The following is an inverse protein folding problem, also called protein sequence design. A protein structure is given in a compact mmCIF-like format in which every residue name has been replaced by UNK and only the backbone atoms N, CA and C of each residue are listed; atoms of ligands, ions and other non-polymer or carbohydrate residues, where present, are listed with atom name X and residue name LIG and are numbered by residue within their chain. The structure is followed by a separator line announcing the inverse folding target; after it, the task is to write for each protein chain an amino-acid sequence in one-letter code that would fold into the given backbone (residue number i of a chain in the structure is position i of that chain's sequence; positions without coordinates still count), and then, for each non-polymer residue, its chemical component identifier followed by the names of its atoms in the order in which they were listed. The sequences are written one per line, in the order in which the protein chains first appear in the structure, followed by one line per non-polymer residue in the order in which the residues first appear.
data_IF_753671333489
#
_entry.id   IF_753671333489
#
_cell.length_a   1.000
_cell.length_b   1.000
_cell.length_c   1.000
_cell.angle_alpha   90.00
_cell.angle_beta   90.00
_cell.angle_gamma   90.00
#
_symmetry.space_group_name_H-M   'P 1'
#
loop_
_entity.id
_entity.type
_entity.pdbx_description
1 polymer ?
#
# COMPACT_ATOMS: atom_id res chain seq x y z
N UNK A 1 -15.40 15.82 -14.33
CA UNK A 1 -13.74 15.11 -15.06
C UNK A 1 -14.08 13.99 -14.17
N UNK A 2 -13.77 13.17 -14.80
CA UNK A 2 -13.58 11.45 -14.44
C UNK A 2 -12.08 11.36 -14.29
N UNK A 3 -12.02 11.56 -12.55
CA UNK A 3 -10.48 11.82 -11.80
C UNK A 3 -9.99 10.46 -12.01
N UNK A 4 -10.55 9.10 -12.21
CA UNK A 4 -9.68 7.85 -12.68
C UNK A 4 -10.85 6.71 -12.88
N UNK A 5 -10.79 6.23 -14.17
CA UNK A 5 -11.30 5.21 -14.86
C UNK A 5 -10.66 3.91 -14.60
N UNK A 6 -10.56 2.40 -13.72
CA UNK A 6 -10.13 1.27 -13.86
C UNK A 6 -10.52 -0.05 -14.23
N UNK A 7 -10.54 0.38 -15.56
CA UNK A 7 -10.98 -1.18 -16.19
C UNK A 7 -9.91 -2.68 -16.41
N UNK A 8 -10.14 -3.54 -15.72
CA UNK A 8 -9.79 -5.04 -16.34
C UNK A 8 -9.89 -4.93 -17.31
N UNK A 9 -9.16 -5.18 -18.07
CA UNK A 9 -8.80 -5.93 -19.98
C UNK A 9 -8.19 -7.54 -19.74
N UNK A 10 -8.89 -8.45 -19.66
CA UNK A 10 -8.25 -9.84 -19.96
C UNK A 10 -7.28 -10.11 -21.17
N UNK A 11 -6.27 -10.55 -20.76
CA UNK A 11 -5.11 -10.71 -21.72
C UNK A 11 -4.08 -9.83 -22.03
N UNK A 12 -4.10 -9.08 -20.81
CA UNK A 12 -3.12 -7.63 -20.63
C UNK A 12 -2.09 -8.35 -19.95
N UNK A 13 -0.82 -8.52 -19.74
CA UNK A 13 0.25 -9.17 -18.94
C UNK A 13 0.38 -8.54 -17.76
N UNK A 14 0.03 -8.96 -16.69
CA UNK A 14 -0.43 -8.51 -15.64
C UNK A 14 1.13 -8.38 -14.34
N UNK A 15 2.22 -8.96 -15.02
CA UNK A 15 3.61 -9.21 -14.71
C UNK A 15 4.61 -9.22 -15.66
N UNK A 16 5.01 -8.56 -15.80
CA UNK A 16 6.73 -8.62 -16.83
C UNK A 16 7.83 -9.33 -15.67
N UNK A 17 7.80 -10.71 -15.78
CA UNK A 17 8.66 -11.30 -14.64
C UNK A 17 10.42 -10.49 -14.92
N UNK A 18 10.96 -10.12 -14.20
CA UNK A 18 11.98 -9.27 -14.15
C UNK A 18 12.96 -10.17 -14.47
N UNK A 19 13.49 -10.10 -15.41
CA UNK A 19 14.93 -10.48 -16.41
C UNK A 19 15.89 -10.06 -15.13
N UNK A 20 16.87 -10.99 -14.24
CA UNK A 20 17.97 -10.82 -13.55
C UNK A 20 19.18 -9.95 -14.57
N UNK A 21 19.28 -9.91 -15.41
CA UNK A 21 20.09 -9.01 -16.31
C UNK A 21 19.84 -8.01 -16.85
N UNK A 22 18.51 -7.60 -16.37
CA UNK A 22 17.84 -5.75 -16.57
C UNK A 22 18.93 -5.39 -15.95
N UNK A 23 18.76 -4.02 -17.09
CA UNK A 23 19.24 -3.00 -16.16
C UNK A 23 18.52 -2.22 -14.97
N UNK A 24 19.24 -1.77 -13.89
CA UNK A 24 18.50 -1.89 -12.49
C UNK A 24 16.60 -1.26 -12.76
N UNK A 25 15.93 -1.50 -11.47
CA UNK A 25 14.52 -1.56 -11.95
C UNK A 25 13.82 -1.01 -10.32
N UNK A 26 12.89 -0.74 -10.22
CA UNK A 26 12.07 -0.42 -8.76
C UNK A 26 11.13 -0.98 -9.18
N UNK A 27 10.67 -2.21 -7.68
CA UNK A 27 9.56 -2.58 -7.82
C UNK A 27 8.87 -1.97 -6.76
N UNK A 28 7.34 -1.31 -6.55
CA UNK A 28 6.83 -1.57 -5.10
C UNK A 28 5.89 -2.86 -5.05
N UNK A 29 6.12 -3.06 -3.72
CA UNK A 29 5.89 -4.58 -3.41
C UNK A 29 4.50 -4.33 -2.14
N UNK A 30 2.72 -4.57 -2.16
CA UNK A 30 2.12 -4.75 -1.08
C UNK A 30 2.06 -5.73 -0.42
N UNK A 31 2.65 -6.26 0.80
CA UNK A 31 3.63 -7.46 1.73
C UNK A 31 2.15 -7.66 2.26
N UNK A 32 0.50 -7.36 1.82
CA UNK A 32 -0.39 -7.89 2.59
C UNK A 32 -0.54 -6.82 4.16
N UNK A 33 -2.03 -7.44 4.67
CA UNK A 33 -1.72 -6.83 5.63
C UNK A 33 -1.78 -7.32 7.32
N UNK A 34 -0.55 -7.60 7.56
CA UNK A 34 0.32 -8.26 8.53
C UNK A 34 0.52 -9.93 8.78
N UNK A 35 -0.27 -10.69 8.36
CA UNK A 35 0.20 -12.70 8.37
C UNK A 35 0.85 -12.53 7.04
N UNK A 36 2.26 -13.01 7.12
CA UNK A 36 3.08 -13.39 6.36
C UNK A 36 2.80 -14.58 4.98
N UNK A 37 1.74 -15.20 5.27
CA UNK A 37 1.23 -16.23 4.50
C UNK A 37 0.52 -15.50 3.57
N UNK A 38 0.00 -14.11 3.52
CA UNK A 38 -0.85 -13.94 2.60
C UNK A 38 0.30 -12.44 1.89
N UNK A 39 1.23 -12.89 1.51
CA UNK A 39 2.08 -12.18 0.42
C UNK A 39 1.79 -13.05 -0.70
N UNK A 40 1.92 -12.41 -1.53
CA UNK A 40 1.67 -13.43 -3.31
C UNK A 40 3.30 -13.91 -3.49
N UNK A 41 3.21 -14.97 -4.61
CA UNK A 41 4.34 -15.85 -4.66
C UNK A 41 5.35 -14.07 -5.67
N UNK A 42 4.35 -13.13 -6.20
CA UNK A 42 5.13 -12.66 -7.21
C UNK A 42 5.74 -11.33 -6.06
N UNK A 43 5.35 -11.22 -5.04
CA UNK A 43 5.88 -10.24 -3.86
C UNK A 43 7.19 -10.92 -3.51
N UNK A 44 6.87 -12.58 -2.74
CA UNK A 44 8.21 -13.02 -2.50
C UNK A 44 9.42 -12.88 -3.08
N UNK A 45 8.90 -13.56 -4.58
CA UNK A 45 9.94 -13.63 -5.75
C UNK A 45 11.13 -12.39 -5.80
N UNK A 46 9.86 -11.17 -5.97
CA UNK A 46 10.32 -9.49 -6.07
C UNK A 46 11.70 -9.60 -5.05
N UNK A 47 11.29 -9.80 -3.69
CA UNK A 47 11.66 -10.06 -2.43
C UNK A 47 13.28 -10.68 -2.03
N UNK A 48 13.12 -12.10 -2.50
CA UNK A 48 14.36 -12.66 -3.08
C UNK A 48 15.35 -12.45 -3.72
N UNK A 49 14.84 -11.50 -5.09
CA UNK A 49 15.76 -11.12 -6.22
C UNK A 49 16.05 -10.14 -6.28
N UNK A 50 15.84 -9.25 -5.66
CA UNK A 50 16.29 -8.04 -4.87
C UNK A 50 17.61 -7.77 -4.43
N UNK A 51 18.35 -6.78 -4.72
CA UNK A 51 19.51 -6.11 -4.00
C UNK A 51 19.62 -5.20 -2.82
N UNK A 52 18.08 -4.41 -2.84
CA UNK A 52 18.06 -3.25 -1.74
C UNK A 52 16.66 -3.58 -1.68
N UNK A 53 16.11 -3.68 0.00
CA UNK A 53 14.79 -3.60 0.46
C UNK A 53 14.84 -2.46 1.09
N UNK A 54 14.09 -1.78 0.36
CA UNK A 54 13.53 0.06 0.86
C UNK A 54 11.99 -0.04 1.77
N UNK A 55 12.33 0.38 3.15
CA UNK A 55 10.98 -0.21 3.57
C UNK A 55 10.04 1.52 4.45
N UNK A 56 9.07 1.65 4.35
CA UNK A 56 8.72 3.26 5.44
C UNK A 56 9.10 2.64 7.12
N UNK A 57 9.74 4.04 7.76
CA UNK A 57 9.42 4.04 8.70
C UNK A 57 9.32 5.74 9.61
N UNK A 58 8.60 5.91 10.74
CA UNK A 58 7.91 6.99 10.68
C UNK A 58 9.00 7.64 11.90
N UNK A 59 10.14 6.75 11.87
CA UNK A 59 11.32 7.62 12.87
C UNK A 59 12.41 6.42 12.61
N UNK A 60 13.59 6.94 12.18
CA UNK A 60 14.83 6.03 12.27
C UNK A 60 14.79 4.75 12.79
N UNK A 61 14.78 4.78 14.37
CA UNK A 61 14.74 3.76 15.16
C UNK A 61 13.67 2.71 15.20
N UNK A 62 12.34 3.12 14.33
CA UNK A 62 11.23 2.58 14.65
C UNK A 62 11.49 1.40 13.73
N UNK A 63 10.53 0.13 14.11
CA UNK A 63 10.30 -0.86 13.49
C UNK A 63 9.56 -0.67 12.18
N UNK A 64 10.05 -1.20 10.56
CA UNK A 64 9.14 -1.20 9.80
C UNK A 64 7.77 -2.05 9.97
N UNK A 65 6.69 -1.74 10.04
CA UNK A 65 5.67 -3.04 9.88
C UNK A 65 5.84 -3.60 8.66
N UNK A 66 5.99 -3.45 7.46
CA UNK A 66 6.19 -3.95 6.31
C UNK A 66 7.38 -4.76 6.19
N UNK A 67 8.65 -4.32 6.70
CA UNK A 67 9.37 -4.85 6.75
C UNK A 67 9.54 -6.32 8.04
N UNK A 68 8.77 -6.38 8.75
CA UNK A 68 8.60 -7.35 10.07
C UNK A 68 7.77 -8.34 9.01
N UNK A 69 6.28 -7.74 7.89
CA UNK A 69 5.99 -9.00 7.69
C UNK A 69 6.72 -9.59 6.44
N UNK A 70 7.37 -9.31 5.37
CA UNK A 70 8.20 -9.80 4.82
C UNK A 70 9.43 -10.15 5.51
N UNK A 71 10.16 -10.15 6.95
CA UNK A 71 10.97 -10.41 7.33
C UNK A 71 12.16 -11.88 6.84
N UNK A 72 11.20 -13.05 6.69
CA UNK A 72 11.21 -14.55 6.71
C UNK A 72 12.16 -14.51 4.88
N UNK A 73 11.95 -13.68 4.14
CA UNK A 73 12.08 -13.17 3.07
C UNK A 73 13.51 -12.17 2.74
N UNK A 74 13.82 -11.75 3.81
CA UNK A 74 14.86 -10.57 3.72
C UNK A 74 16.21 -11.47 4.40
N UNK A 75 16.81 -11.72 3.77
CA UNK A 75 18.00 -11.81 3.50
C UNK A 75 19.03 -11.21 4.13
N UNK A 76 20.43 -11.72 4.89
CA UNK A 76 21.45 -10.89 5.55
C UNK A 76 22.30 -10.22 4.35
N UNK A 77 22.33 -11.08 3.29
CA UNK A 77 23.33 -10.24 1.94
C UNK A 77 22.09 -8.96 1.19
N UNK A 78 20.94 -8.86 1.37
CA UNK A 78 20.09 -7.80 1.09
C UNK A 78 20.64 -6.18 1.73
N UNK A 79 20.84 -5.19 0.89
CA UNK A 79 20.86 -3.94 1.43
C UNK A 79 19.48 -3.50 2.08
N UNK A 80 19.88 -3.26 3.39
CA UNK A 80 18.48 -2.96 4.40
C UNK A 80 18.58 -1.22 4.23
N UNK A 81 17.52 -0.51 3.80
CA UNK A 81 17.11 0.33 3.12
C UNK A 81 15.97 1.23 3.93
N UNK A 82 15.80 1.93 5.56
CA UNK A 82 14.73 2.58 5.50
C UNK A 82 14.45 3.99 5.53
N UNK A 83 13.30 4.22 4.51
CA UNK A 83 13.08 5.37 4.31
C UNK A 83 12.29 6.06 5.16
N UNK A 84 12.51 7.64 5.22
CA UNK A 84 11.70 8.18 6.77
C UNK A 84 10.55 9.08 5.97
N UNK A 85 9.34 8.24 6.74
CA UNK A 85 7.95 9.05 5.98
C UNK A 85 7.32 9.52 7.72
N UNK A 86 8.11 10.72 8.01
CA UNK A 86 7.55 11.60 9.14
C UNK A 86 5.70 11.56 9.42
N UNK A 87 5.32 11.04 10.60
CA UNK A 87 3.67 11.92 11.08
C UNK A 87 3.73 12.77 11.15
N UNK A 88 3.55 13.46 10.60
CA UNK A 88 3.61 15.07 10.73
C UNK A 88 2.32 15.82 9.96
N UNK A 89 2.04 16.85 11.02
CA UNK A 89 0.95 17.74 10.20
C UNK A 89 1.59 18.58 8.87
N UNK A 90 0.84 19.29 8.14
CA UNK A 90 0.55 19.44 6.69
C UNK A 90 1.65 18.53 5.50
N UNK A 91 1.60 19.53 4.62
CA UNK A 91 1.08 18.96 3.51
C UNK A 91 2.96 18.93 2.63
N UNK A 92 3.58 19.87 3.53
CA UNK A 92 4.66 20.32 2.48
C UNK A 92 5.88 19.30 3.39
N UNK A 93 6.19 19.03 4.42
CA UNK A 93 7.12 18.25 5.44
C UNK A 93 6.75 16.33 4.44
N UNK A 94 5.23 16.54 4.43
CA UNK A 94 5.06 14.85 4.01
C UNK A 94 5.45 15.27 2.22
N UNK A 95 5.31 15.42 1.47
CA UNK A 95 5.77 15.95 0.09
C UNK A 95 7.30 15.80 0.08
N UNK A 96 7.75 16.43 0.86
CA UNK A 96 9.53 16.61 0.55
C UNK A 96 9.91 15.20 1.01
N UNK A 97 9.32 14.23 1.94
CA UNK A 97 9.63 13.32 2.35
C UNK A 97 9.58 12.29 1.10
N UNK A 98 8.31 12.56 0.54
CA UNK A 98 8.26 11.14 -0.59
C UNK A 98 8.91 11.62 -1.98
N UNK A 99 9.45 13.00 -2.30
CA UNK A 99 10.51 13.16 -3.35
C UNK A 99 11.98 13.10 -3.38
N UNK A 100 12.18 12.96 -1.62
CA UNK A 100 13.64 12.33 -1.16
C UNK A 100 13.83 11.01 -1.21
N UNK A 101 13.12 10.20 -0.95
CA UNK A 101 12.45 9.12 -1.04
C UNK A 101 12.50 8.36 -2.54
N UNK A 102 11.93 8.90 -3.38
CA UNK A 102 12.14 8.79 -4.76
C UNK A 102 13.29 9.15 -5.25
N UNK A 103 13.91 9.87 -5.26
CA UNK A 103 15.00 10.58 -5.34
C UNK A 103 16.38 9.57 -5.31
N UNK A 104 16.41 9.39 -3.99
CA UNK A 104 17.07 7.63 -3.39
C UNK A 104 16.54 6.93 -4.40
N UNK A 105 15.87 6.43 -4.20
CA UNK A 105 15.44 5.24 -5.19
C UNK A 105 16.26 5.20 -6.98
N UNK A 106 15.43 6.11 -6.93
CA UNK A 106 15.93 6.51 -8.44
C UNK A 106 17.19 6.59 -8.86
N UNK A 107 18.14 7.01 -7.99
CA UNK A 107 19.67 6.72 -7.77
C UNK A 107 19.99 5.54 -7.90
N UNK A 108 19.59 4.40 -7.15
CA UNK A 108 19.77 3.16 -6.70
C UNK A 108 19.76 2.36 -8.33
N UNK A 109 18.38 2.43 -8.60
CA UNK A 109 18.28 2.25 -9.84
C UNK A 109 18.67 2.23 -11.41
N UNK A 110 19.51 3.65 -10.92
CA UNK A 110 19.91 4.04 -12.27
C UNK A 110 22.22 3.27 -11.90
N UNK A 111 22.36 3.44 -10.56
CA UNK A 111 23.07 2.58 -10.31
C UNK A 111 23.30 1.20 -10.80
N UNK A 112 21.93 0.23 -11.59
CA UNK A 112 22.07 -0.84 -11.97
C UNK A 112 21.46 -1.78 -11.25
N UNK A 113 20.68 -1.34 -9.77
CA UNK A 113 20.34 -2.32 -8.70
C UNK A 113 19.05 -2.83 -8.96
N UNK A 114 18.65 -3.79 -8.10
CA UNK A 114 17.10 -4.25 -8.15
C UNK A 114 16.90 -3.81 -6.99
N UNK A 115 16.03 -2.69 -6.79
CA UNK A 115 15.34 -2.32 -6.01
C UNK A 115 13.61 -2.54 -5.44
N UNK A 116 13.41 -3.02 -4.12
CA UNK A 116 12.16 -3.36 -3.78
C UNK A 116 11.51 -2.38 -2.91
N UNK A 117 10.36 -1.52 -3.24
CA UNK A 117 10.14 -1.44 -1.72
C UNK A 117 8.82 -1.76 -1.35
N UNK A 118 8.98 -1.98 0.43
CA UNK A 118 7.59 -2.50 0.60
C UNK A 118 6.71 -1.99 0.86
N UNK A 119 5.81 -2.36 0.72
CA UNK A 119 4.38 -0.71 1.48
C UNK A 119 3.44 -2.06 2.42
N UNK A 120 2.58 -1.91 3.61
CA UNK A 120 1.80 -2.69 4.31
C UNK A 120 0.42 -2.63 3.32
N UNK A 121 -0.21 -3.67 3.36
CA UNK A 121 -1.37 -4.13 2.38
C UNK A 121 -1.03 -4.06 0.44
N UNK A 122 -2.40 -3.50 0.12
CA UNK A 122 -1.87 -3.18 -1.08
C UNK A 122 -1.16 -2.04 -1.55
N UNK A 123 -0.38 -2.25 -2.52
CA UNK A 123 0.55 -0.69 -2.92
C UNK A 123 -0.14 0.37 -3.38
N UNK A 124 -1.52 -0.36 -4.16
CA UNK A 124 -2.15 1.65 -4.75
C UNK A 124 -3.04 1.83 -3.80
N UNK A 125 -3.41 0.78 -2.58
CA UNK A 125 -4.82 1.62 -2.11
C UNK A 125 -4.64 1.87 -0.69
N UNK A 126 -4.46 3.21 -0.45
CA UNK A 126 -3.78 4.32 0.62
C UNK A 126 -2.94 4.28 0.96
N UNK A 127 -2.06 3.82 0.35
CA UNK A 127 -0.05 3.59 0.45
C UNK A 127 0.89 4.47 0.29
N UNK A 128 1.82 4.50 1.11
CA UNK A 128 2.83 5.47 1.06
C UNK A 128 3.37 5.75 -0.13
N UNK A 129 3.86 4.36 -0.41
CA UNK A 129 4.67 4.17 -1.64
C UNK A 129 4.02 4.46 -2.93
N UNK A 130 2.31 4.97 -3.31
CA UNK A 130 1.81 5.72 -3.93
C UNK A 130 2.41 7.00 -4.74
N UNK A 131 2.65 7.40 -3.57
CA UNK A 131 2.48 8.76 -3.31
C UNK A 131 4.51 9.16 -4.16
N UNK A 132 5.15 7.42 -3.68
CA UNK A 132 6.70 7.87 -4.26
C UNK A 132 6.43 7.61 -5.50
N UNK A 133 5.69 6.60 -5.67
CA UNK A 133 5.35 6.34 -7.38
C UNK A 133 5.09 7.72 -8.46
N UNK A 134 4.22 8.23 -7.82
CA UNK A 134 3.69 9.74 -8.56
C UNK A 134 4.49 10.85 -8.49
N UNK A 135 5.54 10.31 -7.59
CA UNK A 135 6.84 11.69 -7.36
C UNK A 135 8.20 11.16 -8.42
N UNK A 136 7.79 9.79 -8.48
CA UNK A 136 8.96 9.10 -9.69
C UNK A 136 8.47 9.32 -11.17
N UNK A 137 6.72 9.31 -11.42
CA UNK A 137 6.67 9.44 -12.58
C UNK A 137 6.50 11.04 -12.88
N UNK A 138 6.35 11.62 -12.06
CA UNK A 138 6.64 13.42 -12.33
C UNK A 138 8.63 13.87 -12.86
N UNK A 139 8.99 13.32 -11.99
CA UNK A 139 10.70 13.44 -11.74
C UNK A 139 11.23 12.74 -12.93
N UNK A 140 11.48 11.66 -12.69
CA UNK A 140 11.91 10.83 -13.83
C UNK A 140 11.25 9.87 -14.48
N UNK A 141 10.15 9.32 -15.74
CA UNK A 141 9.54 9.14 -16.08
C UNK A 141 10.43 8.01 -16.81
N UNK A 142 10.81 8.08 -17.27
CA UNK A 142 11.87 7.04 -17.79
C UNK A 142 12.43 5.61 -16.43
N UNK A 143 12.35 6.32 -15.50
CA UNK A 143 13.03 5.20 -14.50
C UNK A 143 11.88 3.73 -14.54
N UNK A 144 12.55 2.88 -14.59
CA UNK A 144 12.05 1.20 -14.64
C UNK A 144 11.38 1.15 -13.34
N UNK A 145 10.15 1.07 -13.53
CA UNK A 145 9.11 0.63 -12.09
C UNK A 145 8.20 -0.15 -12.17
N UNK A 146 7.47 -0.92 -11.48
CA UNK A 146 6.22 -2.08 -11.71
C UNK A 146 6.12 -1.55 -10.35
N UNK A 147 4.74 -2.26 -10.41
CA UNK A 147 3.73 -2.31 -8.90
C UNK A 147 3.27 -4.31 -8.51
N UNK A 148 3.52 -4.84 -7.73
CA UNK A 148 2.90 -5.99 -7.15
C UNK A 148 1.76 -5.61 -6.16
N UNK A 149 0.88 -6.17 -6.26
CA UNK A 149 -0.46 -5.77 -5.81
C UNK A 149 -0.40 -6.72 -4.42
N UNK A 150 -1.06 -6.02 -3.40
CA UNK A 150 -0.84 -7.07 -2.10
C UNK A 150 -2.04 -7.00 -1.76
N UNK A 151 -2.82 -8.03 -0.97
CA UNK A 151 -3.84 -8.37 0.06
C UNK A 151 -3.85 -7.31 0.52
N UNK A 152 -5.51 -6.28 0.51
CA UNK A 152 -6.18 -5.11 1.22
C UNK A 152 -6.26 -6.02 2.67
N UNK A 153 -6.06 -5.09 4.01
CA UNK A 153 -6.94 -4.93 5.07
C UNK A 153 -8.05 -5.24 5.34
N UNK A 154 -9.01 -4.85 3.96
CA UNK A 154 -10.24 -5.12 3.89
C UNK A 154 -10.57 -6.69 3.23
N UNK A 155 -10.02 -7.00 2.64
CA UNK A 155 -10.11 -8.21 1.79
C UNK A 155 -9.54 -9.38 2.90
N UNK A 156 -8.70 -9.01 3.72
CA UNK A 156 -8.21 -10.25 5.01
C UNK A 156 -9.34 -9.93 5.64
N UNK A 157 -10.08 -8.69 6.44
CA UNK A 157 -10.93 -8.31 7.20
C UNK A 157 -12.21 -9.39 6.82
N UNK A 158 -12.64 -9.73 5.66
CA UNK A 158 -13.90 -9.83 5.16
C UNK A 158 -13.69 -11.43 5.54
N UNK A 159 -12.29 -11.83 4.64
CA UNK A 159 -12.28 -13.77 4.80
C UNK A 159 -12.02 -13.77 6.00
N UNK A 160 -11.18 -13.21 6.77
CA UNK A 160 -11.46 -13.47 8.75
C UNK A 160 -12.87 -13.69 9.38
N UNK A 161 -13.61 -12.79 8.78
CA UNK A 161 -15.55 -12.70 9.30
C UNK A 161 -16.35 -13.78 8.56
N UNK A 162 -16.02 -14.43 7.58
CA UNK A 162 -16.68 -15.21 6.40
C UNK A 162 -17.45 -14.53 6.02
N UNK A 163 -17.29 -13.28 5.84
CA UNK A 163 -18.40 -12.20 4.89
C UNK A 163 -18.16 -11.97 3.55
N UNK A 164 -18.79 -12.15 2.94
CA UNK A 164 -18.83 -11.81 1.18
C UNK A 164 -18.72 -9.91 1.27
N UNK A 165 -17.29 -9.78 0.78
CA UNK A 165 -17.18 -8.03 0.43
C UNK A 165 -18.26 -6.99 0.02
N UNK A 166 -18.68 -8.01 -1.16
CA UNK A 166 -19.59 -7.24 -2.44
C UNK A 166 -20.26 -8.75 -3.15
N UNK A 167 -21.58 -8.50 -3.12
CA UNK A 167 -22.29 -9.77 -4.31
C UNK A 167 -22.86 -8.99 -5.09
N UNK A 168 -23.04 -9.25 -6.55
CA UNK A 168 -23.35 -8.86 -8.02
C UNK A 168 -23.57 -7.33 -7.69
N UNK A 169 -24.89 -6.97 -7.55
CA UNK A 169 -24.59 -5.60 -8.01
C UNK A 169 -24.48 -4.42 -6.55
N UNK A 170 -23.79 -4.77 -5.53
CA UNK A 170 -23.80 -4.30 -4.34
C UNK A 170 -22.17 -3.34 -4.81
N UNK A 171 -22.83 -1.49 -4.33
CA UNK A 171 -21.81 -0.99 -4.15
C UNK A 171 -20.91 -0.78 -3.11
N UNK A 172 -19.22 -0.68 -3.20
CA UNK A 172 -18.30 -1.12 -2.38
C UNK A 172 -17.65 0.33 -1.72
N UNK A 173 -18.14 1.51 -0.45
CA UNK A 173 -17.36 2.39 -0.64
C UNK A 173 -16.15 1.68 0.53
N UNK A 174 -15.01 2.18 -0.01
CA UNK A 174 -14.00 2.33 0.66
C UNK A 174 -12.83 3.53 0.99
N UNK A 175 -13.11 3.94 2.41
CA UNK A 175 -12.44 5.20 2.15
C UNK A 175 -11.57 5.18 4.05
N UNK A 176 -11.05 6.05 4.30
CA UNK A 176 -10.74 6.50 5.56
C UNK A 176 -11.75 6.74 6.66
N UNK A 177 -11.44 6.35 7.51
CA UNK A 177 -12.60 6.87 9.32
C UNK A 177 -12.73 8.37 8.94
N UNK A 178 -13.72 8.51 9.08
CA UNK A 178 -13.92 9.98 9.44
C UNK A 178 -13.62 10.62 10.66
N UNK A 179 -13.50 11.97 10.74
CA UNK A 179 -12.87 12.28 12.32
C UNK A 179 -13.98 12.42 12.91
N UNK A 180 -15.34 12.48 13.15
CA UNK A 180 -16.31 12.56 14.23
C UNK A 180 -17.27 11.12 13.92
N UNK A 181 -17.96 10.89 15.13
CA UNK A 181 -18.86 10.26 15.02
C UNK A 181 -20.29 10.58 14.29
N UNK A 182 -20.46 11.97 14.18
CA UNK A 182 -21.36 12.94 13.38
C UNK A 182 -21.10 12.65 12.13
N UNK A 183 -20.03 12.98 11.78
CA UNK A 183 -19.75 12.41 10.38
C UNK A 183 -19.88 11.36 9.79
N UNK A 184 -19.42 9.71 10.75
CA UNK A 184 -19.70 8.50 10.51
C UNK A 184 -21.47 8.14 10.31
N UNK A 185 -21.80 8.76 11.36
CA UNK A 185 -23.33 8.47 11.17
C UNK A 185 -24.27 8.85 10.37
N UNK A 186 -23.80 9.94 9.78
CA UNK A 186 -24.37 10.55 8.61
C UNK A 186 -23.87 9.59 7.01
N UNK A 187 -22.69 9.48 6.97
CA UNK A 187 -21.98 8.32 6.45
C UNK A 187 -23.00 6.75 6.35
N UNK A 188 -22.87 6.32 7.61
CA UNK A 188 -23.72 4.71 7.93
C UNK A 188 -24.86 4.78 7.42
N UNK A 189 -25.92 6.41 7.48
CA UNK A 189 -27.27 6.46 7.21
C UNK A 189 -27.45 6.76 5.80
N UNK A 190 -26.60 7.10 5.00
CA UNK A 190 -26.53 7.13 3.33
C UNK A 190 -26.11 6.20 2.87
N UNK A 191 -24.81 5.24 3.41
CA UNK A 191 -24.90 3.88 3.21
C UNK A 191 -25.79 2.85 3.11
N UNK A 192 -27.21 2.76 4.35
CA UNK A 192 -27.98 1.96 4.02
C UNK A 192 -28.82 2.47 3.03
N UNK A 193 -29.39 4.10 3.23
CA UNK A 193 -30.43 4.04 2.55
C UNK A 193 -30.18 3.85 0.44
N UNK A 194 -28.59 4.01 0.37
CA UNK A 194 -28.42 3.37 -0.84
C UNK A 194 -28.07 1.98 -1.13
N UNK A 195 -28.05 1.15 -0.29
CA UNK A 195 -27.43 -0.26 -0.39
C UNK A 195 -26.29 -0.50 -0.41
N UNK A 196 -25.36 0.60 0.40
CA UNK A 196 -23.95 0.21 -0.08
C UNK A 196 -23.43 -0.16 1.35
N UNK A 197 -22.43 -0.87 1.05
CA UNK A 197 -21.09 -1.53 1.92
C UNK A 197 -20.01 -0.57 2.22
N UNK A 198 -19.91 -0.17 3.25
CA UNK A 198 -19.03 1.02 3.47
C UNK A 198 -18.09 -0.10 4.54
N UNK A 199 -16.75 -0.02 3.77
CA UNK A 199 -15.18 -0.31 4.61
C UNK A 199 -14.42 0.76 5.01
N UNK A 200 -14.60 0.83 6.39
CA UNK A 200 -13.34 2.11 6.79
C UNK A 200 -11.83 1.29 7.15
N UNK A 201 -11.83 2.52 6.85
CA UNK A 201 -9.73 1.91 6.93
C UNK A 201 -9.21 3.58 7.53
N UNK A 202 -7.81 2.66 8.28
CA UNK A 202 -7.12 4.16 9.30
C UNK A 202 -7.89 4.65 10.25
N UNK A 203 -8.37 3.15 10.90
CA UNK A 203 -9.16 3.51 12.19
C UNK A 203 -8.64 3.93 13.27
N UNK A 204 -7.49 3.77 13.47
CA UNK A 204 -6.13 4.06 14.68
C UNK A 204 -7.19 4.38 16.15
N UNK A 205 -6.71 5.42 16.90
CA UNK A 205 -7.50 5.47 18.13
C UNK A 205 -8.78 5.52 17.97
N UNK A 206 -9.69 5.85 16.45
CA UNK A 206 -10.99 6.02 16.67
C UNK A 206 -11.74 5.00 16.62
N UNK A 207 -11.38 3.93 16.35
CA UNK A 207 -12.19 2.80 17.08
C UNK A 207 -12.57 2.75 17.95
N UNK A 208 -12.21 3.63 19.33
CA UNK A 208 -12.70 3.39 20.63
C UNK A 208 -14.03 3.87 20.34
N UNK A 209 -14.14 5.14 19.61
CA UNK A 209 -15.79 5.42 19.34
C UNK A 209 -16.66 4.89 18.32
N UNK A 210 -15.92 4.47 17.38
CA UNK A 210 -16.54 4.12 16.10
C UNK A 210 -16.90 2.47 16.65
N UNK A 211 -16.68 1.27 17.72
CA UNK A 211 -17.04 0.28 17.96
C UNK A 211 -18.73 0.54 19.00
N UNK A 212 -18.95 1.22 19.88
CA UNK A 212 -19.66 1.68 20.55
C UNK A 212 -20.86 2.38 19.46
N UNK A 213 -20.46 3.24 18.33
CA UNK A 213 -21.39 3.75 17.54
C UNK A 213 -22.07 2.61 16.71
N UNK A 214 -21.13 1.25 16.47
CA UNK A 214 -21.68 0.53 15.48
C UNK A 214 -22.17 -0.64 16.77
N UNK A 215 -22.40 -0.55 17.76
CA UNK A 215 -23.05 -1.59 18.47
C UNK A 215 -24.39 -0.90 18.61
N UNK A 216 -24.45 0.16 18.57
CA UNK A 216 -25.84 0.66 19.43
C UNK A 216 -27.03 0.79 17.50
N UNK A 217 -26.39 0.53 16.50
CA UNK A 217 -26.67 0.40 15.51
C UNK A 217 -27.67 -1.10 14.76
#
# INVERSE_FOLDING_TARGET
MLRRLIVWLPGVPLLTIIDPKSPGSLTLVGVGPGNPSLLTLAAVHAIETSDVIAYPVARLAAQSMAARIAAQWIRNDHTCLPLLFPMVDGAEPRRAAWHAAAHTLQKLVTEGQQVVLLCEGDASLFATCSYVLMALQQQWPDCPCHVIPGISSVSAAAAAGLWPLALQQDQLLLRPCPESPAELTIELDEAKEKGRILALLKLGHRWEWVQPLLDER
#
